data_IF_527706824162
#
_entry.id   IF_527706824162
#
_cell.length_a   1.000
_cell.length_b   1.000
_cell.length_c   1.000
_cell.angle_alpha   90.00
_cell.angle_beta   90.00
_cell.angle_gamma   90.00
#
_symmetry.space_group_name_H-M   'P 1'
#
loop_
_entity.id
_entity.type
_entity.pdbx_description
1 polymer ?
#
# COMPACT_ATOMS: atom_id res chain seq x y z
N UNK A 1 30.70 63.37 -66.70
CA UNK A 1 29.52 64.85 -67.32
C UNK A 1 28.03 64.42 -66.71
N UNK A 2 27.88 65.21 -66.10
CA UNK A 2 26.94 66.19 -65.91
C UNK A 2 25.28 65.20 -65.01
N UNK A 3 24.70 65.59 -63.96
CA UNK A 3 24.33 66.77 -63.68
C UNK A 3 23.00 66.03 -63.72
N UNK A 4 21.99 65.88 -62.44
CA UNK A 4 21.59 66.72 -61.65
C UNK A 4 20.14 66.20 -60.55
N UNK A 5 20.24 66.61 -59.13
CA UNK A 5 19.11 66.60 -58.15
C UNK A 5 17.82 66.92 -58.90
N UNK A 6 16.41 67.08 -58.37
CA UNK A 6 16.07 67.84 -56.87
C UNK A 6 15.35 66.75 -56.26
N UNK A 7 14.80 67.26 -55.14
CA UNK A 7 13.95 68.01 -54.51
C UNK A 7 12.87 67.34 -54.02
N UNK A 8 12.40 66.93 -52.70
CA UNK A 8 11.51 67.48 -51.47
C UNK A 8 9.86 66.90 -52.07
N UNK A 9 8.96 66.48 -50.67
CA UNK A 9 7.91 66.88 -50.59
C UNK A 9 7.92 66.20 -49.20
N UNK A 10 7.84 66.54 -47.99
CA UNK A 10 7.45 66.81 -46.55
C UNK A 10 5.84 66.30 -46.95
N UNK A 11 5.31 65.35 -46.02
CA UNK A 11 4.07 65.40 -45.69
C UNK A 11 3.86 64.62 -44.17
N UNK A 12 3.74 65.19 -43.06
CA UNK A 12 3.20 64.95 -42.21
C UNK A 12 1.94 64.47 -41.64
N UNK A 13 1.63 63.19 -41.03
CA UNK A 13 0.62 63.21 -40.38
C UNK A 13 0.88 62.04 -38.79
N UNK A 14 0.14 62.73 -38.21
CA UNK A 14 0.19 62.44 -36.45
C UNK A 14 -1.17 61.76 -36.72
N UNK A 15 -1.01 60.19 -35.92
CA UNK A 15 -1.87 59.34 -35.43
C UNK A 15 -1.43 59.22 -34.06
N UNK A 16 -2.08 59.63 -32.93
CA UNK A 16 -2.51 58.97 -31.92
C UNK A 16 -2.06 57.84 -31.28
N UNK A 17 -1.94 57.61 -29.93
CA UNK A 17 -1.36 56.53 -29.27
C UNK A 17 -2.69 56.17 -28.93
N UNK A 18 -3.16 55.00 -28.96
CA UNK A 18 -4.08 54.60 -27.67
C UNK A 18 -3.59 53.05 -26.89
N UNK A 19 -3.09 53.14 -25.66
CA UNK A 19 -2.29 52.57 -24.78
C UNK A 19 -3.49 52.02 -24.42
N UNK A 20 -3.84 50.71 -24.80
CA UNK A 20 -4.80 50.17 -23.65
C UNK A 20 -3.79 49.12 -22.87
N UNK A 21 -4.01 49.20 -21.56
CA UNK A 21 -3.60 48.25 -20.87
C UNK A 21 -4.64 47.28 -20.69
N UNK A 22 -4.51 46.45 -21.14
CA UNK A 22 -5.10 45.08 -21.37
C UNK A 22 -4.38 44.07 -20.24
N UNK A 23 -4.44 44.30 -18.82
CA UNK A 23 -4.21 43.73 -17.56
C UNK A 23 -4.90 42.58 -18.04
N UNK A 24 -4.45 41.72 -19.10
CA UNK A 24 -4.72 40.02 -18.72
C UNK A 24 -4.10 39.03 -17.90
N UNK A 25 -4.96 39.25 -16.83
CA UNK A 25 -4.54 38.81 -15.46
C UNK A 25 -5.25 37.23 -16.16
N UNK A 26 -4.02 36.60 -16.77
CA UNK A 26 -4.21 35.23 -17.63
C UNK A 26 -4.04 34.35 -16.12
N UNK A 27 -4.83 33.76 -15.96
CA UNK A 27 -4.83 32.72 -14.38
C UNK A 27 -4.36 31.52 -15.54
N UNK A 28 -2.80 31.13 -15.10
CA UNK A 28 -1.84 30.27 -15.96
C UNK A 28 -2.63 28.67 -15.28
N UNK A 29 -3.75 28.56 -15.56
CA UNK A 29 -3.87 26.86 -15.79
C UNK A 29 -2.41 26.01 -15.75
N UNK A 30 -1.54 26.08 -14.88
CA UNK A 30 -0.73 25.00 -15.38
C UNK A 30 -0.55 24.33 -15.52
N UNK A 31 -0.80 23.33 -17.16
CA UNK A 31 -0.74 22.75 -17.97
C UNK A 31 0.10 21.10 -17.21
N UNK A 32 -0.90 20.47 -15.90
CA UNK A 32 0.25 19.78 -15.95
C UNK A 32 1.16 18.43 -16.39
N UNK A 33 2.09 18.44 -16.40
CA UNK A 33 3.18 17.83 -16.79
C UNK A 33 2.98 16.43 -17.35
N UNK A 34 2.56 15.96 -18.75
CA UNK A 34 2.38 14.58 -19.19
C UNK A 34 3.39 13.43 -18.14
N UNK A 35 3.15 12.82 -17.37
CA UNK A 35 3.46 11.59 -16.82
C UNK A 35 3.66 10.21 -16.96
N UNK A 36 4.50 9.09 -16.56
CA UNK A 36 4.50 7.68 -16.96
C UNK A 36 5.19 7.21 -15.43
N UNK A 37 3.80 6.49 -14.82
CA UNK A 37 4.17 6.20 -13.71
C UNK A 37 3.85 4.50 -13.80
N UNK A 38 5.07 3.70 -13.33
CA UNK A 38 5.21 2.26 -13.23
C UNK A 38 4.80 1.68 -12.29
N UNK A 39 4.09 0.74 -12.26
CA UNK A 39 3.46 0.02 -10.61
C UNK A 39 3.98 -1.32 -11.09
N UNK A 40 4.33 -1.63 -9.65
CA UNK A 40 4.95 -3.21 -9.24
C UNK A 40 4.03 -3.90 -8.36
N UNK A 41 3.17 -4.34 -8.24
CA UNK A 41 2.09 -5.53 -7.27
C UNK A 41 2.62 -6.80 -7.20
N UNK A 42 2.79 -7.22 -6.25
CA UNK A 42 3.52 -8.79 -5.85
C UNK A 42 2.53 -9.49 -6.11
N UNK A 43 1.54 -9.23 -5.77
CA UNK A 43 0.59 -10.63 -5.77
C UNK A 43 -1.18 -9.20 -5.73
N UNK A 44 -2.19 -10.15 -6.63
CA UNK A 44 -3.53 -9.77 -6.46
C UNK A 44 -4.48 -10.33 -5.24
N UNK A 45 -5.02 -9.17 -4.52
CA UNK A 45 -6.13 -9.14 -3.61
C UNK A 45 -6.52 -8.53 -2.79
N UNK A 46 -7.76 -8.15 -1.99
CA UNK A 46 -8.36 -6.94 -1.98
C UNK A 46 -7.26 -5.88 -1.38
N UNK A 47 -6.67 -5.92 -0.83
CA UNK A 47 -5.77 -4.65 -0.15
C UNK A 47 -4.71 -3.98 -0.66
N UNK A 48 -4.20 -4.93 -1.68
CA UNK A 48 -2.97 -4.76 -2.25
C UNK A 48 -3.70 -3.64 -3.55
N UNK A 49 -4.75 -4.31 -4.07
CA UNK A 49 -6.04 -3.72 -4.81
C UNK A 49 -6.02 -2.25 -4.36
N UNK A 50 -6.92 -2.19 -3.20
CA UNK A 50 -7.27 -1.14 -2.69
C UNK A 50 -6.08 0.05 -2.18
N UNK A 51 -5.34 -0.42 -2.30
CA UNK A 51 -3.94 0.23 -1.85
C UNK A 51 -3.37 0.87 -3.23
N UNK A 52 -3.64 0.54 -4.50
CA UNK A 52 -3.25 0.98 -5.69
C UNK A 52 -4.43 1.75 -6.27
N UNK A 53 -5.80 1.41 -6.12
CA UNK A 53 -6.84 1.73 -6.27
C UNK A 53 -6.59 3.50 -5.48
N UNK A 54 -6.34 3.29 -4.22
CA UNK A 54 -5.99 4.79 -3.37
C UNK A 54 -5.17 5.62 -3.94
N UNK A 55 -4.17 5.02 -4.44
CA UNK A 55 -2.68 5.79 -5.00
C UNK A 55 -3.28 6.45 -6.16
N UNK A 56 -4.09 5.45 -7.38
CA UNK A 56 -4.44 6.08 -8.53
C UNK A 56 -5.21 7.41 -8.07
N UNK A 57 -6.41 7.33 -7.43
CA UNK A 57 -7.45 8.36 -6.80
C UNK A 57 -6.14 9.88 -6.26
N UNK A 58 -5.35 9.72 -5.44
CA UNK A 58 -4.27 10.75 -5.03
C UNK A 58 -4.13 11.37 -6.08
N UNK A 59 -3.44 10.54 -6.81
CA UNK A 59 -2.79 11.43 -8.32
C UNK A 59 -3.84 12.04 -9.31
N UNK A 60 -4.83 11.56 -9.00
CA UNK A 60 -5.59 12.44 -9.80
C UNK A 60 -6.62 13.24 -8.62
N UNK A 61 -6.38 13.56 -7.96
CA UNK A 61 -6.92 14.48 -7.02
C UNK A 61 -5.82 15.75 -7.06
N UNK A 62 -4.32 14.94 -7.35
CA UNK A 62 -3.01 15.85 -7.56
C UNK A 62 -2.88 16.58 -8.70
N UNK A 63 -4.36 15.87 -10.08
CA UNK A 63 -3.81 16.86 -11.00
C UNK A 63 -3.49 15.64 -12.06
N UNK A 64 -3.21 14.70 -12.17
CA UNK A 64 -2.82 13.49 -12.65
C UNK A 64 -4.03 12.64 -13.19
N UNK A 65 -4.83 12.51 -14.54
CA UNK A 65 -5.67 12.09 -15.35
C UNK A 65 -5.07 11.15 -16.48
N UNK A 66 -5.45 9.97 -16.03
CA UNK A 66 -5.14 8.46 -17.26
C UNK A 66 -5.93 9.05 -18.51
N UNK A 67 -5.10 8.32 -19.60
CA UNK A 67 -5.01 9.24 -21.02
C UNK A 67 -5.33 10.64 -21.06
N UNK A 68 -5.00 11.44 -20.19
CA UNK A 68 -4.81 12.72 -20.23
C UNK A 68 -3.53 13.43 -20.68
N UNK A 69 -3.22 13.51 -19.25
CA UNK A 69 -1.03 13.20 -18.55
C UNK A 69 -0.49 12.51 -17.75
N UNK A 70 -1.62 11.17 -17.35
CA UNK A 70 -0.92 10.06 -17.11
C UNK A 70 -1.19 9.05 -17.73
N UNK A 71 0.15 8.60 -17.70
CA UNK A 71 -0.16 6.98 -18.53
C UNK A 71 0.75 6.03 -17.24
N UNK A 72 -0.14 5.11 -16.84
CA UNK A 72 -0.05 3.85 -16.12
C UNK A 72 0.49 2.62 -16.79
N UNK A 73 1.83 1.88 -16.17
CA UNK A 73 2.10 0.93 -16.42
C UNK A 73 1.91 -0.10 -15.34
N UNK A 74 0.64 -0.98 -15.69
CA UNK A 74 0.91 -2.10 -14.29
C UNK A 74 1.26 -3.25 -14.73
N UNK A 75 1.94 -3.57 -13.65
CA UNK A 75 2.51 -5.19 -13.58
C UNK A 75 2.22 -6.03 -12.50
N UNK A 76 2.05 -7.56 -12.36
CA UNK A 76 1.75 -8.41 -11.58
C UNK A 76 2.59 -9.05 -11.35
N UNK A 77 3.17 -9.48 -10.48
CA UNK A 77 4.18 -10.66 -9.83
C UNK A 77 3.60 -11.85 -10.07
N UNK A 78 2.64 -12.19 -9.47
CA UNK A 78 1.57 -13.05 -8.85
C UNK A 78 1.84 -13.98 -8.26
N UNK A 79 2.72 -13.07 -7.08
CA UNK A 79 3.50 -14.02 -6.24
C UNK A 79 4.60 -14.33 -6.10
N UNK A 80 4.92 -14.30 -7.57
CA UNK A 80 6.41 -15.09 -7.54
C UNK A 80 7.68 -13.99 -7.62
N UNK A 81 8.98 -14.54 -6.93
CA UNK A 81 9.77 -13.44 -6.82
C UNK A 81 10.69 -13.04 -8.05
N UNK A 82 10.43 -14.38 -8.86
CA UNK A 82 11.40 -13.98 -10.04
C UNK A 82 10.78 -13.19 -11.23
N UNK A 83 9.34 -13.33 -11.03
CA UNK A 83 8.75 -12.39 -11.96
C UNK A 83 8.62 -11.10 -11.63
N UNK A 84 8.59 -10.70 -10.20
CA UNK A 84 9.04 -9.73 -9.48
C UNK A 84 10.40 -8.70 -9.87
N UNK A 85 11.77 -9.80 -9.62
CA UNK A 85 12.53 -9.66 -10.04
C UNK A 85 12.92 -8.66 -12.11
N UNK A 86 12.10 -9.48 -12.62
CA UNK A 86 11.86 -9.00 -13.86
C UNK A 86 10.95 -8.10 -14.37
N UNK A 87 9.88 -7.71 -13.84
CA UNK A 87 9.77 -6.63 -13.60
C UNK A 87 10.03 -5.36 -13.26
N UNK A 88 11.03 -5.19 -12.06
CA UNK A 88 12.04 -4.68 -11.85
C UNK A 88 12.98 -4.43 -12.50
N UNK A 89 13.81 -5.18 -13.08
CA UNK A 89 14.32 -4.90 -14.75
C UNK A 89 14.07 -3.95 -15.53
N UNK A 90 12.78 -4.34 -16.03
CA UNK A 90 11.56 -3.59 -16.75
C UNK A 90 11.61 -2.03 -16.54
N UNK A 91 11.62 -1.99 -15.44
CA UNK A 91 11.17 -0.64 -14.91
C UNK A 91 12.49 0.11 -15.02
N UNK A 92 13.91 -0.74 -14.67
CA UNK A 92 14.70 0.41 -14.42
C UNK A 92 15.28 0.65 -15.83
N UNK A 93 15.17 0.19 -16.94
CA UNK A 93 15.24 0.17 -18.76
C UNK A 93 13.78 1.18 -18.74
N UNK A 94 13.10 1.28 -18.35
CA UNK A 94 11.94 2.42 -18.38
C UNK A 94 12.21 3.52 -18.57
N UNK A 95 11.01 4.36 -19.16
CA UNK A 95 11.28 5.93 -19.09
C UNK A 95 9.99 6.89 -18.09
N UNK A 96 9.85 5.39 -16.80
CA UNK A 96 9.39 6.04 -16.38
C UNK A 96 9.33 7.59 -15.36
N UNK A 97 8.85 8.27 -15.05
CA UNK A 97 8.83 9.51 -14.45
C UNK A 97 8.98 8.83 -12.72
N UNK A 98 8.11 7.86 -12.24
CA UNK A 98 8.15 7.26 -10.60
C UNK A 98 7.68 5.63 -10.92
N UNK A 99 8.12 5.09 -10.04
CA UNK A 99 7.77 3.42 -9.89
C UNK A 99 7.12 3.52 -8.78
N UNK A 100 6.08 2.87 -8.18
CA UNK A 100 5.11 2.20 -7.16
C UNK A 100 5.67 0.82 -7.10
N UNK A 101 6.02 0.50 -6.12
CA UNK A 101 6.18 -1.10 -5.30
C UNK A 101 5.29 -1.59 -4.84
N UNK A 102 4.17 -2.25 -4.68
CA UNK A 102 3.13 -2.75 -3.79
C UNK A 102 3.36 -3.93 -3.04
N UNK A 103 3.29 -3.80 -1.65
CA UNK A 103 4.16 -5.06 -0.79
C UNK A 103 5.58 -5.18 -0.89
N UNK A 104 5.84 -5.87 -0.08
CA UNK A 104 7.51 -5.49 0.66
C UNK A 104 8.43 -6.25 -0.97
N UNK A 105 8.25 -7.69 -0.90
CA UNK A 105 8.76 -8.43 -2.30
C UNK A 105 8.90 -7.66 -3.44
N UNK A 106 7.67 -6.75 -3.94
CA UNK A 106 8.37 -5.70 -5.15
C UNK A 106 8.69 -4.57 -5.08
N UNK A 107 8.74 -3.90 -3.76
CA UNK A 107 9.74 -3.03 -3.56
C UNK A 107 11.03 -3.31 -3.08
N UNK A 108 11.27 -4.43 -2.67
CA UNK A 108 13.44 -4.89 -2.77
C UNK A 108 13.56 -5.20 -3.74
N UNK A 109 12.20 -6.02 -5.04
CA UNK A 109 12.93 -6.04 -6.18
C UNK A 109 13.17 -4.58 -6.92
N UNK A 110 12.16 -3.77 -6.61
CA UNK A 110 12.57 -2.34 -7.44
C UNK A 110 14.01 -1.73 -7.02
N UNK A 111 13.75 -1.55 -5.42
CA UNK A 111 14.81 -1.20 -4.65
C UNK A 111 16.47 -1.48 -5.26
N UNK A 112 16.33 -2.70 -5.74
CA UNK A 112 17.69 -3.38 -6.41
C UNK A 112 18.06 -3.12 -7.35
N UNK A 113 17.25 -2.82 -8.27
CA UNK A 113 17.10 -2.72 -9.73
C UNK A 113 17.49 -1.13 -9.71
N UNK A 114 16.37 -0.39 -9.93
CA UNK A 114 16.06 1.27 -9.90
C UNK A 114 16.78 1.92 -8.90
N UNK A 115 17.58 2.79 -9.28
CA UNK A 115 18.84 3.45 -9.00
C UNK A 115 18.78 4.70 -9.32
N UNK A 116 17.95 5.31 -10.28
CA UNK A 116 18.14 6.72 -11.21
C UNK A 116 17.29 7.43 -11.30
N UNK A 117 15.74 6.87 -10.85
CA UNK A 117 14.44 7.07 -10.81
C UNK A 117 14.07 7.21 -9.33
N UNK A 118 13.08 8.16 -8.93
CA UNK A 118 12.32 7.84 -7.88
C UNK A 118 11.31 6.49 -7.28
N UNK A 119 11.43 6.16 -6.36
CA UNK A 119 11.04 4.81 -6.16
C UNK A 119 10.21 5.03 -5.09
N UNK A 120 8.53 4.68 -4.60
CA UNK A 120 7.79 4.93 -3.83
C UNK A 120 7.39 3.06 -3.32
N UNK A 121 7.33 2.93 -2.23
CA UNK A 121 6.40 1.45 -2.02
C UNK A 121 5.50 2.37 -1.09
N UNK A 122 4.23 1.03 -1.07
CA UNK A 122 2.77 0.90 0.09
C UNK A 122 2.83 -0.46 0.42
N UNK A 123 2.30 -0.47 1.21
CA UNK A 123 1.86 -1.68 1.86
C UNK A 123 3.67 -2.82 1.96
N UNK A 124 4.35 -2.01 2.71
CA UNK A 124 5.46 -2.67 3.35
C UNK A 124 5.35 -2.37 5.12
N UNK A 125 5.42 -3.47 5.65
CA UNK A 125 5.45 -3.70 6.55
C UNK A 125 6.34 -2.79 7.70
N UNK A 126 8.01 -3.38 7.38
CA UNK A 126 8.92 -2.54 8.11
C UNK A 126 10.28 -2.41 6.71
N UNK A 127 10.38 -1.14 6.53
CA UNK A 127 11.33 -0.89 5.31
C UNK A 127 12.39 -0.90 5.55
N UNK A 128 12.88 -0.80 7.12
CA UNK A 128 14.19 -0.85 7.44
C UNK A 128 15.02 -2.24 8.08
N UNK A 129 14.03 -2.99 8.30
CA UNK A 129 14.29 -4.62 8.28
C UNK A 129 14.60 -5.25 6.84
N UNK A 130 13.53 -4.75 5.97
CA UNK A 130 13.57 -4.87 4.38
C UNK A 130 14.58 -4.19 3.53
N UNK A 131 15.07 -3.46 4.24
CA UNK A 131 16.80 -3.11 3.31
C UNK A 131 16.28 -1.95 2.51
N UNK A 132 15.03 -1.51 2.71
CA UNK A 132 14.28 -0.26 1.67
C UNK A 132 15.07 1.04 2.15
N UNK A 133 15.33 1.76 3.16
CA UNK A 133 15.73 2.47 3.88
C UNK A 133 16.53 2.30 4.82
N UNK A 134 17.40 3.39 4.84
CA UNK A 134 18.26 3.75 5.98
C UNK A 134 17.54 3.71 7.29
N UNK A 135 16.46 4.82 7.62
CA UNK A 135 15.78 4.80 8.93
C UNK A 135 14.38 5.63 8.53
N UNK A 136 13.43 5.27 8.89
CA UNK A 136 11.99 5.93 8.48
C UNK A 136 11.95 7.61 8.42
N UNK A 137 12.75 8.25 9.06
CA UNK A 137 13.09 9.64 9.01
C UNK A 137 13.75 10.58 7.94
N UNK A 138 14.96 9.30 7.72
CA UNK A 138 15.96 9.72 6.49
C UNK A 138 16.12 8.43 5.92
N UNK A 139 15.32 7.97 5.07
CA UNK A 139 15.75 7.14 3.76
C UNK A 139 17.17 7.17 3.49
N UNK A 140 17.54 8.27 2.70
CA UNK A 140 18.72 8.27 1.91
C UNK A 140 19.23 8.01 0.61
N UNK A 141 18.10 7.47 -0.17
CA UNK A 141 18.24 7.39 -1.12
C UNK A 141 17.37 7.57 -2.50
N UNK A 142 17.01 7.17 -3.17
CA UNK A 142 16.26 7.14 -4.34
C UNK A 142 14.13 6.87 -3.90
N UNK A 143 14.43 5.98 -2.67
CA UNK A 143 13.48 5.14 -2.17
C UNK A 143 12.76 5.46 -1.03
N UNK A 144 11.08 6.07 -1.17
CA UNK A 144 10.60 6.24 0.16
C UNK A 144 9.13 5.95 -0.02
N UNK A 145 8.36 5.81 1.00
CA UNK A 145 6.69 5.53 1.07
C UNK A 145 6.36 5.56 2.00
N UNK A 146 5.01 4.52 2.61
CA UNK A 146 4.44 4.24 3.57
C UNK A 146 4.43 2.95 3.75
N UNK A 147 4.67 2.50 5.28
CA UNK A 147 4.73 1.68 6.01
C UNK A 147 3.13 0.97 6.64
N UNK A 148 2.69 -0.29 6.62
CA UNK A 148 1.56 -0.92 7.00
C UNK A 148 1.89 -1.69 8.24
N UNK A 149 2.20 -1.68 8.76
CA UNK A 149 2.58 -2.25 10.18
C UNK A 149 1.31 -2.09 11.25
N UNK A 150 1.18 -2.89 11.36
CA UNK A 150 -0.51 -3.16 12.10
C UNK A 150 -0.02 -3.36 13.34
N UNK A 151 -0.99 -2.89 14.05
CA UNK A 151 -0.63 -3.05 15.82
C UNK A 151 -0.63 -4.49 15.93
N UNK A 152 0.15 -5.48 15.81
CA UNK A 152 -0.04 -7.11 15.90
C UNK A 152 -0.24 -7.50 17.32
N UNK A 153 0.19 -6.61 18.49
CA UNK A 153 0.04 -7.29 19.96
C UNK A 153 -1.62 -7.24 20.28
N UNK A 154 -1.93 -5.59 19.49
CA UNK A 154 -3.46 -5.87 19.84
C UNK A 154 -4.36 -6.69 19.01
N UNK A 155 -3.95 -6.99 17.77
CA UNK A 155 -4.70 -8.52 17.16
C UNK A 155 -4.53 -9.59 17.98
N UNK A 156 -3.41 -10.05 18.34
CA UNK A 156 -3.28 -10.91 19.57
C UNK A 156 -3.88 -10.98 20.73
N UNK A 157 -4.32 -9.99 21.08
CA UNK A 157 -5.26 -9.59 22.49
C UNK A 157 -6.62 -9.60 22.06
N UNK A 158 -6.93 -9.68 20.84
CA UNK A 158 -8.20 -9.80 20.33
C UNK A 158 -8.92 -11.44 20.35
N UNK A 159 -7.61 -12.57 20.66
CA UNK A 159 -8.17 -13.81 20.47
C UNK A 159 -8.50 -13.48 21.76
N UNK A 160 -8.33 -13.83 23.07
CA UNK A 160 -8.66 -13.77 24.52
C UNK A 160 -9.90 -12.44 24.68
N UNK A 161 -9.75 -11.42 24.10
CA UNK A 161 -11.28 -11.16 24.28
C UNK A 161 -12.49 -11.69 23.69
N UNK A 162 -12.61 -11.97 22.45
CA UNK A 162 -13.20 -13.53 21.70
C UNK A 162 -13.42 -14.51 22.18
N UNK A 163 -11.98 -15.25 22.44
CA UNK A 163 -12.46 -16.59 23.56
C UNK A 163 -11.41 -16.33 24.63
N UNK A 164 -12.09 -16.13 26.17
CA UNK A 164 -11.12 -16.03 26.86
C UNK A 164 -10.47 -16.98 27.83
N UNK A 165 -11.16 -18.40 27.25
CA UNK A 165 -10.33 -20.04 27.59
C UNK A 165 -9.32 -20.11 26.84
N UNK A 166 -9.40 -19.63 25.16
CA UNK A 166 -8.29 -19.71 24.54
C UNK A 166 -6.65 -19.93 24.91
N UNK A 167 -6.44 -20.89 24.69
CA UNK A 167 -4.61 -21.35 25.37
C UNK A 167 -4.06 -21.94 24.01
N UNK A 168 -4.21 -21.45 22.71
CA UNK A 168 -3.26 -21.60 21.85
C UNK A 168 -3.66 -20.96 20.14
N UNK A 169 -2.76 -20.27 19.84
CA UNK A 169 -2.94 -19.62 18.56
C UNK A 169 -2.27 -20.57 17.66
N UNK A 170 -2.37 -20.72 16.38
CA UNK A 170 -2.24 -20.89 14.77
C UNK A 170 -1.50 -19.62 14.23
N UNK A 171 -0.46 -20.02 13.59
CA UNK A 171 0.25 -18.80 13.06
C UNK A 171 1.03 -19.34 11.52
N UNK A 172 -0.30 -19.01 10.52
CA UNK A 172 0.30 -19.39 8.98
C UNK A 172 0.93 -18.24 8.55
N UNK A 173 1.79 -18.42 8.03
CA UNK A 173 2.84 -17.54 6.89
C UNK A 173 3.38 -17.94 6.15
N UNK A 174 4.08 -16.76 4.88
CA UNK A 174 4.97 -17.33 4.00
C UNK A 174 6.15 -17.33 4.49
N UNK A 175 7.21 -18.26 4.49
CA UNK A 175 8.76 -18.03 5.22
C UNK A 175 9.86 -17.46 4.06
N UNK A 176 9.40 -17.40 3.53
CA UNK A 176 10.30 -16.56 1.82
C UNK A 176 9.90 -15.16 2.23
N UNK A 177 8.68 -14.54 2.77
CA UNK A 177 8.17 -12.84 3.15
C UNK A 177 8.96 -12.25 4.50
N UNK A 178 10.08 -11.26 4.36
CA UNK A 178 10.22 -10.39 5.11
C UNK A 178 9.17 -9.79 6.50
N UNK A 179 8.53 -9.60 5.64
CA UNK A 179 7.04 -8.64 6.40
C UNK A 179 6.35 -9.65 7.33
N UNK A 180 6.07 -10.98 6.95
CA UNK A 180 5.32 -11.85 7.73
C UNK A 180 6.57 -12.42 8.61
N UNK A 181 7.43 -12.36 8.69
CA UNK A 181 8.58 -12.58 9.66
C UNK A 181 8.80 -11.91 10.73
N UNK A 182 8.62 -10.23 10.32
CA UNK A 182 8.59 -9.46 11.44
C UNK A 182 6.95 -9.85 12.49
N UNK A 183 6.05 -9.55 11.89
CA UNK A 183 5.07 -9.67 12.50
C UNK A 183 4.84 -10.93 12.85
N UNK A 184 5.35 -12.08 12.58
CA UNK A 184 5.16 -13.40 13.06
C UNK A 184 6.22 -13.23 14.79
N UNK A 185 7.01 -12.49 14.65
CA UNK A 185 7.88 -12.36 16.01
C UNK A 185 7.50 -11.91 16.91
N UNK A 186 6.62 -10.53 16.55
CA UNK A 186 5.96 -9.56 17.40
C UNK A 186 5.18 -10.19 17.96
N UNK A 187 3.85 -11.51 16.65
CA UNK A 187 2.67 -12.46 17.60
C UNK A 187 2.96 -13.32 18.52
N UNK A 188 4.49 -13.56 18.24
CA UNK A 188 4.95 -15.07 19.41
C UNK A 188 4.95 -14.19 20.59
N UNK A 189 5.54 -12.71 20.80
CA UNK A 189 6.47 -12.01 22.14
C UNK A 189 4.55 -11.87 22.36
N UNK A 190 3.58 -11.17 21.78
CA UNK A 190 2.10 -10.90 21.82
C UNK A 190 1.78 -12.36 22.51
N UNK A 191 1.36 -13.12 22.34
CA UNK A 191 1.04 -14.50 22.84
C UNK A 191 1.91 -14.81 23.64
N UNK A 192 2.89 -14.86 23.54
CA UNK A 192 3.37 -15.46 25.46
C UNK A 192 2.92 -14.76 26.57
N UNK A 193 2.73 -13.31 26.46
CA UNK A 193 2.63 -12.26 27.21
C UNK A 193 0.76 -12.59 27.59
N UNK A 194 0.21 -13.27 26.73
CA UNK A 194 -1.34 -13.83 26.53
C UNK A 194 -1.34 -15.16 27.13
N UNK A 195 -0.08 -15.75 27.85
CA UNK A 195 -0.14 -17.05 27.87
C UNK A 195 -1.07 -17.76 27.00
N UNK A 196 -0.46 -17.86 25.70
CA UNK A 196 -1.14 -18.39 24.33
C UNK A 196 0.36 -19.49 23.90
N UNK A 197 -0.04 -20.44 23.70
CA UNK A 197 1.29 -20.93 22.82
C UNK A 197 0.97 -21.75 21.83
N UNK A 198 1.86 -21.23 21.06
CA UNK A 198 2.09 -20.81 19.56
C UNK A 198 2.30 -22.31 18.53
N UNK A 199 1.71 -21.95 17.29
CA UNK A 199 1.76 -23.05 16.60
C UNK A 199 2.30 -22.43 14.99
N UNK A 200 2.88 -23.18 14.39
CA UNK A 200 3.76 -22.34 13.72
C UNK A 200 3.30 -23.06 11.91
N UNK A 201 3.25 -22.67 11.17
CA UNK A 201 2.69 -23.88 9.63
C UNK A 201 3.00 -22.29 8.46
N UNK A 202 4.23 -22.52 7.89
CA UNK A 202 4.76 -21.92 6.63
C UNK A 202 4.53 -22.54 5.52
N UNK A 203 4.41 -21.49 4.60
CA UNK A 203 3.80 -21.80 3.40
C UNK A 203 5.53 -21.69 2.17
N UNK A 204 5.23 -21.95 0.88
CA UNK A 204 6.27 -21.16 0.03
C UNK A 204 5.37 -20.55 -1.25
N UNK A 205 4.16 -21.26 -1.68
CA UNK A 205 3.56 -21.07 -2.65
C UNK A 205 1.58 -20.91 -1.59
N UNK A 206 0.45 -20.15 -2.62
CA UNK A 206 -0.63 -19.93 -2.10
C UNK A 206 -1.64 -21.51 -2.17
N UNK A 207 -0.66 -22.14 -2.97
CA UNK A 207 -1.28 -23.80 -3.24
C UNK A 207 -1.27 -24.64 -1.44
N UNK A 208 -0.32 -23.93 -1.31
CA UNK A 208 -0.15 -24.98 -0.08
C UNK A 208 -0.80 -24.29 1.13
N UNK A 209 -1.66 -23.18 1.62
CA UNK A 209 -2.39 -22.46 2.37
C UNK A 209 -3.35 -23.16 3.12
N UNK A 210 -4.62 -23.89 2.27
CA UNK A 210 -5.20 -25.05 2.51
C UNK A 210 -4.69 -26.51 3.15
N UNK A 211 -3.78 -26.94 3.12
CA UNK A 211 -3.22 -28.52 3.59
C UNK A 211 -2.91 -27.30 5.17
N UNK A 212 -2.02 -26.70 4.91
CA UNK A 212 -1.83 -25.73 6.17
C UNK A 212 -2.98 -25.76 6.89
N UNK A 213 -3.81 -24.86 6.73
CA UNK A 213 -4.89 -24.53 7.96
C UNK A 213 -5.22 -25.85 8.05
N UNK A 214 -6.23 -26.48 7.24
CA UNK A 214 -6.41 -27.81 7.71
C UNK A 214 -5.09 -28.58 8.72
N UNK A 215 -4.22 -28.44 8.88
CA UNK A 215 -3.64 -28.99 9.83
C UNK A 215 -3.54 -28.35 11.17
N UNK A 216 -3.93 -27.54 11.46
CA UNK A 216 -4.39 -26.80 12.92
C UNK A 216 -5.26 -27.59 13.38
N UNK A 217 -4.93 -27.97 15.06
CA UNK A 217 -5.67 -28.00 15.93
C UNK A 217 -5.08 -27.36 17.51
N UNK A 218 -5.59 -26.06 17.02
CA UNK A 218 -5.37 -24.58 17.88
C UNK A 218 -6.90 -23.99 18.30
N UNK A 219 -6.77 -23.24 19.60
CA UNK A 219 -8.12 -22.35 19.80
C UNK A 219 -8.39 -21.34 18.71
N UNK A 220 -7.32 -20.61 18.42
CA UNK A 220 -7.81 -19.64 17.41
C UNK A 220 -6.38 -19.90 16.07
N UNK A 221 -6.46 -18.85 15.00
CA UNK A 221 -5.89 -18.76 14.26
C UNK A 221 -6.02 -17.67 13.83
N UNK A 222 -4.71 -16.60 13.59
CA UNK A 222 -4.14 -15.52 13.20
C UNK A 222 -3.36 -15.91 12.31
N UNK A 223 -3.43 -14.38 11.02
CA UNK A 223 -2.80 -14.83 9.87
C UNK A 223 -2.38 -12.72 9.64
N UNK A 224 -0.79 -12.93 9.58
CA UNK A 224 -0.39 -11.95 9.14
C UNK A 224 -0.70 -10.84 7.79
N UNK A 225 -0.42 -9.85 7.71
CA UNK A 225 -0.10 -9.22 5.88
C UNK A 225 0.71 -10.59 5.33
N UNK A 226 0.34 -11.38 4.87
CA UNK A 226 1.22 -12.37 4.41
C UNK A 226 0.37 -12.11 3.04
N UNK A 227 1.19 -11.84 1.84
CA UNK A 227 0.50 -11.77 0.69
C UNK A 227 0.41 -12.96 -0.03
N UNK A 228 0.73 -14.49 0.06
CA UNK A 228 0.40 -15.89 -0.26
C UNK A 228 -0.73 -15.99 0.74
N UNK A 229 -0.74 -16.35 2.21
CA UNK A 229 -1.41 -16.70 2.79
C UNK A 229 -3.04 -15.62 2.14
N UNK A 230 -2.73 -14.38 2.67
CA UNK A 230 -3.91 -13.45 2.33
C UNK A 230 -4.53 -13.52 0.67
N UNK A 231 -4.01 -14.07 -0.18
CA UNK A 231 -4.07 -14.63 -1.56
C UNK A 231 -4.61 -15.80 -1.86
N UNK A 232 -4.99 -16.77 -0.79
CA UNK A 232 -5.25 -18.50 -0.24
C UNK A 232 -6.21 -18.24 0.82
N UNK A 233 -6.57 -16.78 1.10
CA UNK A 233 -7.72 -16.83 2.64
C UNK A 233 -9.04 -17.48 2.88
N UNK A 234 -9.91 -17.87 1.81
CA UNK A 234 -10.78 -18.24 1.89
C UNK A 234 -10.54 -20.00 2.30
N UNK A 235 -9.56 -20.30 2.31
CA UNK A 235 -9.19 -21.41 2.52
C UNK A 235 -9.04 -21.97 3.92
N UNK A 236 -8.51 -20.83 4.61
CA UNK A 236 -7.87 -20.35 6.20
C UNK A 236 -9.32 -20.60 6.36
N UNK A 237 -10.10 -19.52 6.29
CA UNK A 237 -11.40 -19.53 6.73
C UNK A 237 -12.54 -20.61 6.78
N UNK A 238 -12.34 -21.07 5.75
CA UNK A 238 -13.15 -22.60 5.31
C UNK A 238 -12.60 -24.02 6.36
N UNK A 239 -11.37 -23.62 6.55
CA UNK A 239 -10.79 -24.75 7.83
C UNK A 239 -10.87 -24.21 9.03
N UNK A 240 -10.89 -23.01 9.26
CA UNK A 240 -11.56 -22.35 10.94
C UNK A 240 -13.07 -22.21 11.39
N UNK A 241 -13.77 -22.13 9.91
CA UNK A 241 -15.25 -22.46 10.13
C UNK A 241 -15.58 -23.94 10.29
N UNK A 242 -14.70 -24.53 9.71
CA UNK A 242 -15.13 -26.16 9.87
C UNK A 242 -14.88 -26.96 10.93
N UNK A 243 -13.49 -26.21 11.80
CA UNK A 243 -13.03 -26.96 13.26
C UNK A 243 -13.17 -25.94 14.19
N UNK A 244 -14.85 -24.68 14.05
CA UNK A 244 -15.14 -23.95 14.98
C UNK A 244 -13.49 -23.22 15.81
N UNK A 245 -12.54 -23.03 14.74
CA UNK A 245 -11.65 -22.15 15.32
C UNK A 245 -11.57 -20.32 15.09
N UNK A 246 -11.54 -19.69 16.19
CA UNK A 246 -11.42 -18.54 15.81
C UNK A 246 -10.34 -17.66 15.11
N UNK A 247 -10.45 -17.17 13.92
CA UNK A 247 -9.58 -16.55 12.71
C UNK A 247 -9.94 -14.90 12.75
N UNK A 248 -8.30 -14.78 13.46
CA UNK A 248 -7.80 -13.27 14.01
C UNK A 248 -7.09 -12.92 12.32
N UNK A 249 -7.14 -11.91 11.57
CA UNK A 249 -6.21 -11.11 10.48
C UNK A 249 -5.53 -9.95 10.53
N UNK A 250 -4.16 -9.78 9.81
CA UNK A 250 -3.85 -8.40 9.90
C UNK A 250 -4.36 -7.39 9.52
N UNK A 251 -5.51 -7.75 9.11
CA UNK A 251 -6.15 -6.53 8.34
C UNK A 251 -7.79 -6.30 7.64
N UNK A 252 -8.60 -5.67 7.23
CA UNK A 252 -9.91 -5.24 7.55
C UNK A 252 -10.65 -5.98 6.03
N UNK A 253 -9.96 -5.65 5.00
CA UNK A 253 -10.34 -6.63 3.65
C UNK A 253 -10.15 -8.00 4.29
N UNK A 254 -9.42 -8.83 4.70
CA UNK A 254 -9.48 -10.14 5.16
C UNK A 254 -10.08 -10.39 6.15
N UNK A 255 -11.40 -8.87 7.12
CA UNK A 255 -12.43 -9.86 7.61
C UNK A 255 -13.64 -9.52 7.04
N UNK A 256 -13.62 -8.59 6.04
CA UNK A 256 -14.85 -8.14 4.93
C UNK A 256 -14.91 -10.11 4.15
N UNK A 257 -14.02 -10.57 4.15
CA UNK A 257 -14.34 -11.72 3.51
C UNK A 257 -14.24 -13.07 4.06
N UNK A 258 -14.32 -12.79 5.61
CA UNK A 258 -14.76 -13.36 6.57
C UNK A 258 -14.03 -14.50 7.76
N UNK A 259 -12.97 -13.59 7.71
CA UNK A 259 -11.83 -13.32 9.09
C UNK A 259 -12.58 -12.78 9.82
N UNK A 260 -12.59 -13.26 11.18
CA UNK A 260 -13.84 -13.35 12.61
C UNK A 260 -12.96 -11.41 13.13
N UNK A 261 -12.12 -10.96 13.06
CA UNK A 261 -11.73 -9.78 13.56
C UNK A 261 -10.27 -9.37 13.10
N UNK A 262 -10.26 -8.06 13.32
CA UNK A 262 -8.74 -7.16 13.20
C UNK A 262 -9.22 -5.61 13.66
N UNK A 263 -7.69 -5.43 14.26
CA UNK A 263 -7.24 -4.34 14.60
C UNK A 263 -5.84 -3.55 13.50
N UNK A 264 -7.08 -2.98 12.46
CA UNK A 264 -6.16 -2.82 11.39
C UNK A 264 -6.05 -1.16 10.76
N UNK A 265 -5.76 -1.06 10.12
CA UNK A 265 -5.29 0.20 9.08
C UNK A 265 -6.44 -0.12 7.81
N UNK A 266 -6.53 1.20 7.07
CA UNK A 266 -7.23 0.76 6.19
C UNK A 266 -5.95 1.14 4.45
N UNK A 267 -6.28 -0.02 4.00
CA UNK A 267 -5.31 0.52 2.72
C UNK A 267 -5.60 0.92 1.36
N UNK A 268 -7.49 1.41 1.05
CA UNK A 268 -7.05 2.43 0.55
C UNK A 268 -6.66 4.00 0.80
N UNK A 269 -6.94 4.23 2.15
CA UNK A 269 -6.41 5.78 2.38
C UNK A 269 -4.50 5.23 2.66
N UNK A 270 -4.21 4.14 3.13
CA UNK A 270 -2.40 3.91 2.90
C UNK A 270 -2.32 4.01 1.56
N UNK A 271 -2.79 3.39 0.65
CA UNK A 271 -2.43 3.87 -1.05
C UNK A 271 -2.81 5.34 -1.31
N UNK A 272 -3.79 6.27 -1.18
CA UNK A 272 -3.88 7.28 -1.17
C UNK A 272 -3.19 8.66 -0.91
N UNK A 273 -2.22 8.20 0.67
CA UNK A 273 -1.08 9.07 1.36
C UNK A 273 -0.21 8.78 0.47
N UNK A 274 -0.05 7.55 -0.07
CA UNK A 274 1.74 7.25 -0.97
C UNK A 274 1.27 7.86 -2.27
N UNK A 275 0.26 7.85 -2.92
CA UNK A 275 -0.24 9.23 -4.17
C UNK A 275 -0.05 10.45 -3.74
N UNK A 276 -0.08 10.87 -1.93
CA UNK A 276 0.19 12.12 -1.86
C UNK A 276 1.89 12.62 -1.91
N UNK A 277 2.20 11.77 -1.65
CA UNK A 277 3.82 11.38 -1.63
C UNK A 277 3.97 11.30 -3.28
N UNK A 278 3.47 10.40 -4.25
CA UNK A 278 3.60 10.93 -5.35
C UNK A 278 3.78 12.33 -5.87
N UNK A 279 2.71 12.50 -5.90
CA UNK A 279 2.11 14.00 -6.14
C UNK A 279 3.53 14.90 -5.80
N UNK A 280 4.01 15.16 -4.71
CA UNK A 280 5.00 15.79 -3.91
C UNK A 280 6.43 15.76 -4.64
N UNK A 281 6.48 14.45 -5.18
CA UNK A 281 7.73 13.90 -6.34
C UNK A 281 7.84 14.89 -7.48
N UNK A 282 6.31 14.47 -8.27
CA UNK A 282 5.79 14.63 -9.41
C UNK A 282 5.88 16.30 -10.03
N UNK A 283 5.16 16.74 -9.05
CA UNK A 283 4.87 18.39 -8.87
C UNK A 283 5.56 19.58 -7.97
N UNK A 284 5.85 18.98 -7.43
CA UNK A 284 7.30 20.05 -6.84
C UNK A 284 8.48 19.87 -6.33
N UNK A 285 8.64 18.12 -7.12
CA UNK A 285 10.07 17.92 -7.19
C UNK A 285 10.68 17.44 -6.19
N UNK A 286 10.02 16.97 -5.10
CA UNK A 286 10.53 16.69 -3.31
C UNK A 286 11.29 15.39 -4.06
N UNK A 287 12.52 14.89 -2.91
CA UNK A 287 13.47 13.78 -3.30
C UNK A 287 12.71 12.85 -2.62
N UNK A 288 13.08 11.44 -2.72
CA UNK A 288 12.90 10.50 -1.76
C UNK A 288 13.45 10.21 -0.36
N UNK A 289 14.88 10.23 -0.99
CA UNK A 289 16.01 10.11 0.42
C UNK A 289 15.40 11.11 1.45
N UNK A 290 14.54 12.52 1.49
CA UNK A 290 14.51 13.58 2.10
C UNK A 290 12.69 13.34 2.54
N UNK A 291 12.33 12.91 2.21
CA UNK A 291 10.76 11.96 2.67
C UNK A 291 11.08 11.63 3.38
N UNK A 292 10.78 11.89 5.14
CA UNK A 292 10.17 10.25 5.79
C UNK A 292 9.02 9.47 5.69
N UNK A 293 9.57 8.20 5.48
CA UNK A 293 8.30 7.13 5.47
C UNK A 293 7.41 7.66 6.32
N UNK A 294 5.99 7.18 5.69
CA UNK A 294 4.97 7.64 6.59
C UNK A 294 3.90 6.62 7.08
N UNK A 295 3.59 6.97 7.95
CA UNK A 295 2.21 5.43 8.43
C UNK A 295 1.49 6.23 8.96
N UNK A 296 -0.37 5.48 8.67
CA UNK A 296 -1.21 5.79 9.09
C UNK A 296 -1.24 5.80 10.96
N UNK A 297 -1.76 6.59 12.13
CA UNK A 297 -2.27 6.47 13.04
C UNK A 297 -3.31 6.19 13.72
N UNK A 298 -4.06 6.27 13.00
CA UNK A 298 -5.56 5.29 13.42
C UNK A 298 -5.88 4.12 12.84
N UNK A 299 -5.92 3.25 13.71
CA UNK A 299 -6.29 2.10 13.50
C UNK A 299 -8.22 1.66 13.56
N UNK A 300 -8.91 0.96 12.92
CA UNK A 300 -9.84 0.00 13.10
C UNK A 300 -10.31 -1.41 13.95
N UNK A 301 -11.34 -0.93 14.79
CA UNK A 301 -11.34 -2.45 14.68
C UNK A 301 -12.64 -2.98 14.37
N UNK A 302 -12.59 -4.06 13.64
CA UNK A 302 -13.72 -4.34 12.26
C UNK A 302 -13.77 -5.85 13.08
N UNK A 303 -15.37 -6.18 13.14
CA UNK A 303 -16.11 -7.25 13.32
C UNK A 303 -16.96 -8.37 13.24
N UNK A 304 -16.40 -9.27 11.98
CA UNK A 304 -17.69 -10.15 11.27
C UNK A 304 -18.51 -10.70 12.35
N UNK A 305 -19.73 -10.54 12.48
CA UNK A 305 -20.91 -11.14 13.48
C UNK A 305 -21.02 -12.36 12.66
N UNK A 306 -21.00 -12.51 11.15
CA UNK A 306 -21.90 -13.75 10.64
C UNK A 306 -20.66 -15.19 10.74
N UNK A 307 -19.54 -14.48 10.61
CA UNK A 307 -18.28 -15.63 10.93
C UNK A 307 -18.53 -15.60 12.48
N UNK A 308 -18.08 -14.97 13.70
CA UNK A 308 -18.34 -15.36 14.76
C UNK A 308 -19.43 -16.56 14.64
N UNK A 309 -20.82 -16.66 14.06
CA UNK A 309 -21.88 -17.11 14.94
C UNK A 309 -21.10 -18.61 13.96
N UNK A 310 -20.36 -18.31 12.92
CA UNK A 310 -20.00 -19.88 12.04
C UNK A 310 -19.16 -20.57 12.65
N UNK A 311 -18.28 -19.56 13.23
CA UNK A 311 -17.02 -20.28 14.20
C UNK A 311 -17.52 -20.64 15.33
N UNK A 312 -18.44 -20.10 16.05
CA UNK A 312 -19.50 -20.59 16.95
C UNK A 312 -18.24 -19.44 18.33
N UNK A 313 -18.13 -18.42 17.75
CA UNK A 313 -17.41 -17.58 18.99
C UNK A 313 -18.98 -16.32 19.20
N UNK A 314 -19.19 -16.12 20.36
CA UNK A 314 -19.45 -15.20 21.18
C UNK A 314 -18.90 -13.54 20.71
N UNK A 315 -19.52 -12.92 20.54
CA UNK A 315 -19.03 -11.24 20.54
C UNK A 315 -19.68 -10.87 21.67
N UNK A 316 -18.64 -10.54 23.00
CA UNK A 316 -18.71 -9.82 23.95
C UNK A 316 -19.26 -8.42 23.49
N UNK A 317 -20.62 -7.97 24.13
CA UNK A 317 -21.59 -6.80 24.03
C UNK A 317 -20.30 -5.25 23.80
N UNK A 318 -19.07 -5.45 25.06
CA UNK A 318 -18.09 -4.60 25.38
C UNK A 318 -17.05 -4.59 24.15
N UNK A 319 -17.05 -5.57 23.47
CA UNK A 319 -16.22 -5.12 22.03
C UNK A 319 -16.93 -4.99 20.85
N UNK A 320 -18.06 -5.15 20.51
CA UNK A 320 -19.14 -5.14 19.63
C UNK A 320 -19.64 -3.49 19.78
N UNK A 321 -19.11 -2.91 20.81
CA UNK A 321 -19.57 -1.18 21.37
C UNK A 321 -18.43 -0.42 21.15
N UNK A 322 -17.33 -1.25 21.08
CA UNK A 322 -15.94 -0.37 20.44
C UNK A 322 -15.63 -0.38 19.08
N UNK A 323 -16.57 -1.25 18.30
CA UNK A 323 -16.30 -1.93 17.51
C UNK A 323 -16.20 -0.68 15.99
N UNK A 324 -15.55 -0.28 15.45
CA UNK A 324 -15.39 0.91 14.38
C UNK A 324 -16.70 0.67 13.44
N UNK A 325 -16.31 -1.04 13.00
CA UNK A 325 -17.43 -1.55 12.04
C UNK A 325 -17.67 -2.69 12.56
N UNK A 326 -19.26 -3.18 12.34
CA UNK A 326 -19.39 -4.78 12.40
C UNK A 326 -20.13 -5.27 11.17
N UNK A 327 -19.81 -6.41 10.44
CA UNK A 327 -20.40 -7.02 9.62
C UNK A 327 -21.51 -8.11 10.40
N UNK A 328 -22.35 -7.46 9.48
CA UNK A 328 -24.03 -8.42 9.72
C UNK A 328 -24.11 -9.62 9.19
#
# INVERSE_FOLDING_TARGET
MKRLLPVAAVATTAALLLTGCGSDNGGQSGETKKVTVGISQFVEHPSLDAAREGFVQALKDGGYTEGENLTLDVQNASGDQATATNIASNFASSNDDLILGIATPSAQSLAQAVTDKPVLFTAVTDPVDAGLVNSMDAPGANVTGTTDMNPVAEQIQLIKKLKPGAKSVGIIYSSGETNSQVQVDEAKKAAQAEGLKVEEKTVTTTAEVAQAAESFDTDSIYVPTDNKVVAGLEAVISAAEAKKISLIAGEGDSVERGALATQGINYTDLGKQTGEMAVRILKDGAKPGEMAVESQKETKLIINAKTAKAMGVEIPQSLRDQADQVIE
#
